data_IF_201840894425
#
_entry.id   IF_201840894425
#
_cell.length_a   1.000
_cell.length_b   1.000
_cell.length_c   1.000
_cell.angle_alpha   90.00
_cell.angle_beta   90.00
_cell.angle_gamma   90.00
#
_symmetry.space_group_name_H-M   'P 1'
#
loop_
_entity.id
_entity.type
_entity.pdbx_description
1 polymer ?
#
# COMPACT_ATOMS: atom_id res chain seq x y z
N UNK A 1 -23.12 -9.80 -17.01
CA UNK A 1 -23.28 -8.62 -17.48
C UNK A 1 -21.41 -8.18 -17.62
N UNK A 2 -21.17 -7.37 -18.22
CA UNK A 2 -19.50 -7.08 -18.30
C UNK A 2 -19.48 -5.74 -17.42
N UNK A 3 -18.38 -6.13 -16.55
CA UNK A 3 -17.91 -5.07 -15.76
C UNK A 3 -18.42 -3.42 -15.81
N UNK A 4 -18.24 -3.33 -16.74
CA UNK A 4 -18.00 -2.11 -17.63
C UNK A 4 -19.26 -1.41 -17.20
N UNK A 5 -19.99 -2.02 -18.29
CA UNK A 5 -22.06 -2.07 -18.01
C UNK A 5 -22.46 -2.15 -16.80
N UNK A 6 -22.09 -3.06 -15.86
CA UNK A 6 -22.24 -2.98 -14.43
C UNK A 6 -22.10 -1.57 -13.56
N UNK A 7 -20.79 -1.33 -14.10
CA UNK A 7 -20.44 -0.05 -13.23
C UNK A 7 -21.29 0.99 -13.61
N UNK A 8 -21.70 1.78 -14.85
CA UNK A 8 -22.19 2.30 -15.74
C UNK A 8 -23.73 2.63 -14.59
N UNK A 9 -24.20 1.19 -14.86
CA UNK A 9 -25.57 1.16 -13.82
C UNK A 9 -25.73 1.15 -13.15
N UNK A 10 -24.68 1.14 -12.10
CA UNK A 10 -24.65 1.36 -10.35
C UNK A 10 -24.58 2.87 -10.25
N UNK A 11 -23.54 3.44 -11.40
CA UNK A 11 -23.67 5.04 -11.29
C UNK A 11 -24.66 5.52 -11.22
N UNK A 12 -26.00 5.05 -12.43
CA UNK A 12 -27.36 5.92 -12.26
C UNK A 12 -27.86 5.79 -11.36
N UNK A 13 -28.12 4.55 -10.97
CA UNK A 13 -28.82 4.06 -9.60
C UNK A 13 -28.26 4.57 -8.70
N UNK A 14 -27.10 5.18 -8.49
CA UNK A 14 -26.49 5.63 -7.38
C UNK A 14 -27.09 7.23 -7.03
N UNK A 15 -26.96 7.72 -8.17
CA UNK A 15 -27.63 9.09 -8.14
C UNK A 15 -29.10 9.18 -7.89
N UNK A 16 -29.98 8.32 -8.44
CA UNK A 16 -31.13 8.28 -8.20
C UNK A 16 -31.53 7.74 -6.85
N UNK A 17 -30.68 7.12 -6.20
CA UNK A 17 -30.79 6.52 -4.69
C UNK A 17 -30.17 8.10 -3.83
N UNK A 18 -29.36 8.55 -4.37
CA UNK A 18 -29.22 10.08 -3.31
C UNK A 18 -30.10 10.69 -3.30
N UNK A 19 -31.10 11.11 -4.59
CA UNK A 19 -31.66 11.99 -4.31
C UNK A 19 -33.45 11.44 -3.98
N UNK A 20 -33.88 10.17 -3.75
CA UNK A 20 -34.88 9.38 -3.66
C UNK A 20 -35.71 9.46 -2.03
N UNK A 21 -36.57 9.46 -1.86
CA UNK A 21 -37.63 9.17 -0.45
C UNK A 21 -37.11 7.68 -0.30
N UNK A 22 -37.33 7.40 1.25
CA UNK A 22 -37.34 6.11 1.79
C UNK A 22 -37.87 4.65 0.79
N UNK A 23 -39.02 4.93 0.46
CA UNK A 23 -39.45 4.15 -0.20
C UNK A 23 -38.89 3.56 -1.42
N UNK A 24 -38.68 4.23 -2.50
CA UNK A 24 -38.03 4.39 -3.52
C UNK A 24 -36.46 3.72 -3.41
N UNK A 25 -35.97 4.65 -2.62
CA UNK A 25 -34.66 3.67 -1.64
C UNK A 25 -34.50 2.46 -1.85
N UNK A 26 -35.14 1.59 -0.87
CA UNK A 26 -35.91 0.35 -0.81
C UNK A 26 -35.91 -0.53 -2.42
N UNK A 27 -36.62 0.12 -2.99
CA UNK A 27 -37.10 -0.90 -4.68
C UNK A 27 -35.41 -0.24 -5.22
N UNK A 28 -34.66 0.52 -5.01
CA UNK A 28 -33.37 0.52 -6.15
C UNK A 28 -32.07 -0.31 -5.52
N UNK A 29 -32.53 -0.39 -4.25
CA UNK A 29 -31.42 -1.80 -3.32
C UNK A 29 -31.85 -2.81 -3.67
N UNK A 30 -33.24 -3.26 -3.79
CA UNK A 30 -33.44 -4.74 -4.57
C UNK A 30 -33.29 -4.93 -6.12
N UNK A 31 -33.39 -4.06 -7.11
CA UNK A 31 -32.79 -4.09 -8.12
C UNK A 31 -31.12 -4.24 -7.97
N UNK A 32 -30.69 -3.48 -7.83
CA UNK A 32 -28.79 -3.85 -6.92
C UNK A 32 -29.02 -5.01 -6.93
N UNK A 33 -29.54 -5.95 -6.05
CA UNK A 33 -29.47 -7.16 -5.62
C UNK A 33 -29.36 -8.06 -6.40
N UNK A 34 -30.62 -7.77 -7.42
CA UNK A 34 -31.42 -8.95 -8.28
C UNK A 34 -30.68 -8.74 -9.48
N UNK A 35 -30.08 -7.63 -9.90
CA UNK A 35 -29.51 -7.54 -11.20
C UNK A 35 -27.70 -7.89 -11.20
N UNK A 36 -27.00 -7.26 -10.18
CA UNK A 36 -25.34 -7.14 -10.19
C UNK A 36 -25.30 -8.37 -8.78
N UNK A 37 -26.36 -9.49 -8.19
CA UNK A 37 -25.83 -10.07 -7.32
C UNK A 37 -25.14 -9.83 -5.91
N UNK A 38 -25.13 -8.58 -5.74
CA UNK A 38 -25.10 -7.91 -4.37
C UNK A 38 -25.56 -8.59 -3.22
N UNK A 39 -25.37 -8.79 -2.19
CA UNK A 39 -26.03 -8.69 -0.78
C UNK A 39 -26.60 -7.39 -0.43
N UNK A 40 -27.50 -7.07 0.51
CA UNK A 40 -28.63 -6.05 0.37
C UNK A 40 -27.67 -5.02 1.66
N UNK A 41 -26.83 -5.37 2.45
CA UNK A 41 -26.05 -4.83 3.14
C UNK A 41 -24.90 -4.13 2.30
N UNK A 42 -24.26 -4.87 1.50
CA UNK A 42 -23.15 -4.28 0.36
C UNK A 42 -23.69 -3.53 -0.33
N UNK A 43 -24.83 -3.65 -0.87
CA UNK A 43 -25.45 -2.65 -2.01
C UNK A 43 -25.91 -1.12 -1.09
N UNK A 44 -26.28 -1.49 -0.08
CA UNK A 44 -26.65 -0.49 0.85
C UNK A 44 -25.30 0.48 1.25
N UNK A 45 -23.89 0.09 1.64
CA UNK A 45 -23.19 0.59 1.71
C UNK A 45 -22.45 0.97 0.68
N UNK A 46 -22.33 0.33 -0.60
CA UNK A 46 -22.04 0.98 -1.58
C UNK A 46 -23.11 2.67 -2.28
N UNK A 47 -24.07 2.33 -2.29
CA UNK A 47 -25.05 3.48 -1.98
C UNK A 47 -25.24 4.26 -1.41
N UNK A 48 -24.84 4.15 0.17
CA UNK A 48 -25.03 5.38 1.26
C UNK A 48 -22.92 6.03 0.92
N UNK A 49 -21.97 5.64 0.14
CA UNK A 49 -20.86 6.70 0.01
C UNK A 49 -20.61 7.37 -1.56
N UNK A 50 -19.81 8.26 -1.23
CA UNK A 50 -19.76 8.56 -2.58
C UNK A 50 -18.92 7.48 -3.66
N UNK A 51 -19.73 7.39 -4.81
CA UNK A 51 -19.30 6.66 -5.72
C UNK A 51 -17.79 6.74 -5.96
N UNK A 52 -17.43 5.20 -6.55
CA UNK A 52 -16.21 5.69 -6.61
C UNK A 52 -15.43 6.58 -7.94
N UNK A 53 -15.33 7.33 -7.96
CA UNK A 53 -14.48 8.12 -8.97
C UNK A 53 -13.31 6.75 -9.51
N UNK A 54 -12.83 7.06 -11.15
CA UNK A 54 -12.05 6.37 -11.40
C UNK A 54 -10.85 6.93 -10.70
N UNK A 55 -9.50 6.34 -9.63
CA UNK A 55 -8.49 6.81 -8.74
C UNK A 55 -7.77 7.60 -9.59
N UNK A 56 -8.13 8.55 -8.94
CA UNK A 56 -7.20 9.82 -9.87
C UNK A 56 -5.62 9.50 -9.79
N UNK A 57 -5.11 9.38 -10.56
CA UNK A 57 -3.52 8.65 -10.51
C UNK A 57 -2.82 9.33 -9.65
N UNK A 58 -2.37 8.20 -8.34
CA UNK A 58 -1.59 8.52 -6.97
C UNK A 58 -0.46 9.26 -7.72
N UNK A 59 -0.24 11.08 -6.81
CA UNK A 59 1.30 11.52 -7.17
C UNK A 59 1.76 10.13 -7.00
N UNK A 60 3.37 10.58 -7.92
CA UNK A 60 4.34 9.17 -7.64
C UNK A 60 5.41 10.01 -6.21
N UNK A 61 5.37 8.88 -5.36
CA UNK A 61 6.17 9.27 -4.19
C UNK A 61 7.20 10.24 -4.16
N UNK A 62 8.01 10.87 -3.63
CA UNK A 62 8.95 11.11 -3.47
C UNK A 62 10.20 10.31 -4.28
N UNK A 63 11.05 11.33 -4.57
CA UNK A 63 12.17 10.12 -5.52
C UNK A 63 13.30 9.05 -4.14
N UNK A 64 13.32 8.26 -4.67
CA UNK A 64 14.13 7.29 -3.77
C UNK A 64 15.61 8.11 -3.32
N UNK A 65 15.80 7.94 -1.96
CA UNK A 65 17.06 9.13 -1.41
C UNK A 65 18.14 7.85 -1.11
N UNK A 66 17.66 6.28 -1.14
CA UNK A 66 18.97 5.22 -0.77
C UNK A 66 18.84 4.81 -2.05
N UNK A 67 20.36 4.09 -2.91
CA UNK A 67 20.94 3.40 -3.69
C UNK A 67 20.50 2.06 -2.76
N UNK A 68 19.04 1.72 -3.20
CA UNK A 68 18.45 0.07 -2.58
C UNK A 68 19.49 -0.73 -3.30
N UNK A 69 20.45 -0.75 -4.56
CA UNK A 69 20.99 -2.19 -4.96
C UNK A 69 22.45 -1.76 -4.47
N UNK A 70 22.73 -0.89 -3.96
CA UNK A 70 24.00 -1.14 -3.63
C UNK A 70 24.52 -1.24 -2.10
N UNK A 71 22.83 -0.44 -1.17
CA UNK A 71 23.00 -0.67 0.64
C UNK A 71 22.16 -2.41 0.81
N UNK A 72 21.16 -2.68 -0.12
CA UNK A 72 20.25 -4.02 0.20
C UNK A 72 21.30 -4.92 0.44
N UNK A 73 22.08 -5.92 -0.53
CA UNK A 73 22.94 -7.46 0.18
C UNK A 73 23.95 -6.73 1.06
N UNK A 74 24.57 -5.90 1.71
CA UNK A 74 25.12 -5.45 2.66
C UNK A 74 23.80 -5.70 3.99
N UNK A 75 23.03 -4.76 3.78
CA UNK A 75 22.11 -4.72 5.04
C UNK A 75 21.49 -6.12 5.25
N UNK A 76 21.19 -7.09 4.40
CA UNK A 76 20.39 -8.22 4.50
C UNK A 76 21.47 -9.24 5.19
N UNK A 77 22.63 -9.27 4.43
CA UNK A 77 23.51 -10.28 5.57
C UNK A 77 23.48 -9.81 7.03
N UNK A 78 23.76 -8.46 7.36
CA UNK A 78 23.88 -7.88 8.96
C UNK A 78 22.64 -8.70 9.50
N UNK A 79 21.16 -8.16 8.62
CA UNK A 79 20.03 -8.50 8.93
C UNK A 79 19.36 -10.36 9.43
N UNK A 80 20.05 -10.86 8.56
CA UNK A 80 20.30 -12.24 9.06
C UNK A 80 20.94 -12.61 9.75
N UNK A 81 22.53 -12.05 9.89
CA UNK A 81 23.33 -12.12 11.16
C UNK A 81 22.97 -11.94 12.67
N UNK A 82 21.66 -10.73 12.88
CA UNK A 82 21.63 -10.03 14.04
C UNK A 82 20.32 -10.92 14.50
N UNK A 83 19.91 -12.22 13.59
CA UNK A 83 18.61 -12.39 14.20
C UNK A 83 17.29 -11.56 13.90
N UNK A 84 17.13 -11.19 12.79
CA UNK A 84 16.44 -10.40 11.97
C UNK A 84 15.75 -8.76 12.91
N UNK A 85 17.10 -8.20 13.49
CA UNK A 85 16.80 -7.10 14.54
C UNK A 85 15.56 -5.86 13.74
N UNK A 86 14.84 -5.10 14.17
CA UNK A 86 13.79 -4.70 14.02
C UNK A 86 14.80 -3.11 13.43
N UNK A 87 13.99 -2.99 12.56
CA UNK A 87 14.93 -1.01 12.11
C UNK A 87 16.02 -0.59 13.21
N UNK A 88 15.09 0.17 14.46
CA UNK A 88 15.69 1.30 15.58
C UNK A 88 16.73 -0.05 15.90
N UNK A 89 16.51 -1.15 16.10
CA UNK A 89 17.72 -1.83 17.11
C UNK A 89 18.81 -2.24 16.07
N UNK A 90 18.64 -2.84 14.83
CA UNK A 90 19.51 -2.72 13.46
C UNK A 90 20.28 -1.73 13.20
N UNK A 91 19.50 -0.36 13.12
CA UNK A 91 20.84 0.97 12.73
C UNK A 91 21.14 1.10 14.17
N UNK A 92 21.12 0.95 15.47
CA UNK A 92 22.07 0.85 16.70
C UNK A 92 23.26 0.32 16.57
N UNK A 93 22.76 -1.18 16.21
CA UNK A 93 23.84 -1.97 16.04
C UNK A 93 24.82 -2.15 14.73
N UNK A 94 24.40 -0.80 14.25
CA UNK A 94 24.88 -1.42 12.57
C UNK A 94 26.40 -0.61 13.19
N UNK A 95 27.04 -0.03 13.59
CA UNK A 95 28.70 0.17 13.33
C UNK A 95 29.45 -1.10 14.09
N UNK A 96 28.59 -1.63 14.82
CA UNK A 96 29.39 -3.05 15.33
C UNK A 96 28.95 -3.96 14.27
N UNK A 97 28.27 -4.04 13.73
CA UNK A 97 28.06 -5.03 12.69
C UNK A 97 28.77 -4.78 11.50
N UNK A 98 29.23 -3.85 11.28
CA UNK A 98 29.81 -2.85 9.75
C UNK A 98 31.28 -3.68 10.22
N UNK A 99 32.01 -3.82 11.37
CA UNK A 99 32.96 -4.02 11.58
C UNK A 99 33.59 -5.55 11.76
N UNK A 100 32.36 -5.84 11.50
CA UNK A 100 32.43 -7.73 11.79
C UNK A 100 32.29 -8.09 10.27
N UNK A 101 30.89 -7.17 9.91
CA UNK A 101 31.29 -7.76 8.22
C UNK A 101 32.49 -7.31 7.33
N UNK A 102 33.12 -5.72 7.80
CA UNK A 102 34.07 -5.93 6.69
C UNK A 102 35.49 -7.13 7.53
N UNK A 103 35.38 -7.48 8.49
CA UNK A 103 36.39 -8.65 8.86
C UNK A 103 36.40 -10.25 7.93
N UNK A 104 34.83 -10.41 7.55
CA UNK A 104 34.61 -11.64 6.86
C UNK A 104 34.17 -11.52 5.15
N UNK A 105 33.93 -10.33 5.06
CA UNK A 105 33.99 -9.88 3.20
C UNK A 105 34.67 -9.25 3.03
N UNK A 106 35.77 -8.58 3.50
CA UNK A 106 36.61 -7.16 3.16
C UNK A 106 36.16 -6.01 3.09
N UNK A 107 37.07 -5.31 2.91
CA UNK A 107 36.98 -3.52 2.97
C UNK A 107 36.08 -3.25 2.61
N UNK A 108 34.60 -2.50 2.68
CA UNK A 108 33.29 -1.35 2.01
C UNK A 108 34.21 -0.77 1.72
N UNK A 109 33.39 0.24 0.43
CA UNK A 109 33.79 1.28 0.30
C UNK A 109 33.35 2.59 1.00
N UNK A 110 34.65 3.46 1.38
CA UNK A 110 34.03 4.45 2.11
C UNK A 110 32.96 5.27 2.11
N UNK A 111 32.20 5.41 1.06
CA UNK A 111 30.74 6.30 0.33
C UNK A 111 29.44 5.21 0.72
N UNK A 112 30.02 3.88 0.98
CA UNK A 112 28.99 2.78 1.23
C UNK A 112 29.00 2.75 2.39
N UNK A 113 30.05 2.59 3.25
CA UNK A 113 30.01 2.57 5.05
C UNK A 113 29.12 3.68 5.30
N UNK A 114 29.43 5.34 5.01
CA UNK A 114 28.84 6.41 5.51
C UNK A 114 27.56 6.42 4.70
N UNK A 115 27.10 5.49 3.97
CA UNK A 115 25.53 5.38 3.61
C UNK A 115 24.93 5.27 4.67
N UNK A 116 25.15 3.56 4.73
CA UNK A 116 24.98 2.48 5.75
C UNK A 116 24.52 3.22 7.09
N UNK A 117 25.65 3.70 7.90
CA UNK A 117 25.38 4.40 8.94
C UNK A 117 24.73 5.52 9.06
N UNK A 118 24.42 6.29 7.67
CA UNK A 118 23.65 7.41 7.66
C UNK A 118 21.65 6.58 7.69
N UNK A 119 21.80 5.35 7.07
CA UNK A 119 20.60 4.92 7.18
C UNK A 119 19.50 5.42 8.52
N UNK A 120 18.25 5.81 8.19
CA UNK A 120 16.93 6.11 8.93
C UNK A 120 16.27 4.62 9.37
N UNK A 121 15.78 4.46 10.72
CA UNK A 121 14.89 3.84 10.65
C UNK A 121 13.35 4.10 10.08
N UNK A 122 13.05 2.60 9.26
CA UNK A 122 11.79 3.08 9.24
C UNK A 122 10.66 3.10 9.72
#
# INVERSE_FOLDING_TARGET
MSKSAQREFLAVLHRRYQRAGRRYKTYILDQVCSLCGYHRKSALRLMNRPFPEPARRKRPGPKPVYEAERLRPVIKVIWLASDQLCSKRLKAAMPEWLKHYQAHYGPLPPDLQEQLLKISPA
#
